data_IF_473632449625
#
_entry.id   IF_473632449625
#
_cell.length_a   1.000
_cell.length_b   1.000
_cell.length_c   1.000
_cell.angle_alpha   90.00
_cell.angle_beta   90.00
_cell.angle_gamma   90.00
#
_symmetry.space_group_name_H-M   'P 1'
#
loop_
_entity.id
_entity.type
_entity.pdbx_description
1 polymer ?
#
# COMPACT_ATOMS: atom_id res chain seq x y z
N UNK A 1 -19.77 4.21 -1.62
CA UNK A 1 -18.44 4.92 -1.84
C UNK A 1 -18.09 5.49 -2.72
N UNK A 2 -17.47 6.45 -2.78
CA UNK A 2 -16.89 6.91 -4.28
C UNK A 2 -16.38 6.83 -4.67
N UNK A 3 -16.43 6.49 -6.20
CA UNK A 3 -15.59 5.94 -7.30
C UNK A 3 -15.10 7.02 -7.89
N UNK A 4 -14.25 7.52 -7.03
CA UNK A 4 -13.47 9.23 -8.01
C UNK A 4 -12.64 8.06 -8.72
N UNK A 5 -13.18 8.39 -10.34
CA UNK A 5 -12.42 8.24 -11.32
C UNK A 5 -12.86 6.26 -11.51
N UNK A 6 -13.44 5.75 -10.68
CA UNK A 6 -13.20 4.20 -11.24
C UNK A 6 -12.02 3.44 -10.75
N UNK A 7 -11.59 4.01 -9.60
CA UNK A 7 -10.73 3.12 -8.83
C UNK A 7 -11.07 2.80 -7.58
N UNK A 8 -11.63 1.80 -6.75
CA UNK A 8 -11.82 1.49 -5.67
C UNK A 8 -11.30 0.90 -4.45
N UNK A 9 -10.73 2.01 -4.06
CA UNK A 9 -10.29 1.45 -2.78
C UNK A 9 -10.06 -0.11 -1.55
N UNK A 10 -9.07 -0.57 -1.68
CA UNK A 10 -9.38 -1.57 -1.06
C UNK A 10 -9.38 -1.65 0.43
N UNK A 11 -10.29 -2.30 1.19
CA UNK A 11 -10.58 -1.95 2.63
C UNK A 11 -9.65 -2.90 3.36
N UNK A 12 -9.05 -4.09 2.47
CA UNK A 12 -8.22 -5.05 3.01
C UNK A 12 -6.66 -4.56 3.59
N UNK A 13 -6.15 -4.20 2.30
CA UNK A 13 -5.26 -3.15 2.10
C UNK A 13 -4.97 -2.36 3.59
N UNK A 14 -6.57 -1.33 3.17
CA UNK A 14 -6.39 0.04 4.45
C UNK A 14 -6.27 -1.16 5.92
N UNK A 15 -6.82 -1.89 6.09
CA UNK A 15 -6.83 -2.62 7.46
C UNK A 15 -5.59 -3.09 7.70
N UNK A 16 -4.90 -3.75 6.51
CA UNK A 16 -3.04 -4.66 6.91
C UNK A 16 -1.98 -3.71 7.12
N UNK A 17 -2.59 -2.18 6.10
CA UNK A 17 -1.32 -0.90 6.53
C UNK A 17 -1.88 -0.46 8.09
N UNK A 18 -2.88 -0.89 8.74
CA UNK A 18 -3.26 0.02 9.75
C UNK A 18 -2.78 -1.21 10.89
N UNK A 19 -2.90 -2.83 10.51
CA UNK A 19 -2.15 -3.16 11.74
C UNK A 19 -0.63 -3.32 11.82
N UNK A 20 -0.11 -2.83 10.21
CA UNK A 20 1.20 -2.52 10.19
C UNK A 20 1.84 -1.45 10.81
N UNK A 21 0.75 -0.17 10.82
CA UNK A 21 1.11 0.68 11.56
C UNK A 21 2.05 0.56 13.35
N UNK A 22 0.70 -0.11 13.75
CA UNK A 22 0.35 -0.75 14.96
C UNK A 22 1.50 -1.34 15.78
N UNK A 23 2.54 -2.26 14.59
CA UNK A 23 3.20 -3.19 14.88
C UNK A 23 4.58 -2.24 14.94
N UNK A 24 4.72 -1.56 14.30
CA UNK A 24 6.29 -0.51 13.64
C UNK A 24 6.17 0.36 14.88
N UNK A 25 4.83 0.71 15.39
CA UNK A 25 5.13 1.90 16.34
C UNK A 25 5.32 1.65 17.93
N UNK A 26 5.86 0.15 17.87
CA UNK A 26 6.42 -0.58 19.01
C UNK A 26 8.21 -0.56 19.23
N UNK A 27 8.76 -0.61 19.88
CA UNK A 27 10.37 -1.03 19.96
C UNK A 27 10.81 -2.84 19.03
N UNK A 28 11.25 -2.51 17.82
CA UNK A 28 11.06 -3.80 17.00
C UNK A 28 13.06 -3.92 16.86
N UNK A 29 13.02 -5.01 17.55
CA UNK A 29 14.06 -5.33 17.11
C UNK A 29 14.23 -6.35 15.84
N UNK A 30 14.62 -6.08 14.71
CA UNK A 30 14.61 -7.00 13.45
C UNK A 30 15.76 -7.67 13.37
N UNK A 31 15.93 -8.62 12.54
CA UNK A 31 17.02 -9.18 11.67
C UNK A 31 17.45 -8.17 10.59
N UNK A 32 17.97 -8.76 10.06
CA UNK A 32 18.53 -8.26 8.67
C UNK A 32 17.46 -8.34 7.60
N UNK A 33 16.90 -8.86 7.58
CA UNK A 33 16.38 -10.12 6.30
C UNK A 33 14.81 -9.33 6.67
N UNK A 34 14.35 -9.21 8.13
CA UNK A 34 13.03 -8.68 7.93
C UNK A 34 12.70 -7.42 7.71
N UNK A 35 14.07 -6.39 8.80
CA UNK A 35 13.92 -5.18 8.40
C UNK A 35 13.96 -5.03 6.89
N UNK A 36 14.95 -5.62 5.98
CA UNK A 36 14.91 -5.44 4.40
C UNK A 36 13.50 -5.75 3.35
N UNK A 37 12.69 -6.68 4.10
CA UNK A 37 11.41 -7.21 3.63
C UNK A 37 10.44 -5.89 4.08
N UNK A 38 10.70 -5.36 5.74
CA UNK A 38 9.88 -3.90 6.03
C UNK A 38 10.36 -2.58 5.14
N UNK A 39 11.27 -2.67 4.87
CA UNK A 39 11.51 -1.17 3.89
C UNK A 39 11.18 -1.39 2.50
N UNK A 40 11.08 -2.49 2.03
CA UNK A 40 10.68 -3.12 0.58
C UNK A 40 9.21 -3.14 0.58
N UNK A 41 8.48 -3.04 1.77
CA UNK A 41 7.33 -2.87 2.05
C UNK A 41 6.48 -1.38 2.07
N UNK A 42 7.11 -0.77 2.87
CA UNK A 42 7.12 0.73 2.99
C UNK A 42 7.41 1.48 1.59
N UNK A 43 8.49 1.19 1.16
CA UNK A 43 8.67 1.66 -0.26
C UNK A 43 7.32 1.68 -1.20
N UNK A 44 6.82 0.06 -1.12
CA UNK A 44 5.69 0.11 -1.95
C UNK A 44 4.32 1.03 -1.53
N UNK A 45 3.92 0.88 -0.64
CA UNK A 45 3.26 1.55 0.27
C UNK A 45 3.44 3.36 -0.34
N UNK A 46 4.27 3.66 -0.38
CA UNK A 46 4.64 5.20 -0.30
C UNK A 46 4.31 5.64 -1.74
N UNK A 47 5.10 4.58 -2.80
CA UNK A 47 4.48 4.67 -4.19
C UNK A 47 2.94 4.25 -4.59
N UNK A 48 2.46 3.54 -3.86
CA UNK A 48 1.11 3.54 -3.85
C UNK A 48 0.64 4.97 -3.65
N UNK A 49 1.05 5.47 -2.17
CA UNK A 49 0.10 6.88 -2.24
C UNK A 49 0.74 7.93 -2.96
N UNK A 50 1.31 8.03 -3.63
CA UNK A 50 1.71 8.86 -4.41
C UNK A 50 0.96 8.53 -6.04
N UNK A 51 1.19 7.29 -6.15
CA UNK A 51 -0.03 7.09 -7.63
C UNK A 51 -1.44 7.33 -7.08
N UNK A 52 -1.68 7.32 -6.25
CA UNK A 52 -3.13 7.36 -5.80
C UNK A 52 -3.37 9.20 -5.85
N UNK A 53 -2.43 9.70 -5.29
CA UNK A 53 -2.16 11.57 -4.96
C UNK A 53 -2.02 12.18 -6.67
N UNK A 54 -1.18 11.15 -7.44
CA UNK A 54 -1.13 11.55 -8.77
C UNK A 54 -2.96 11.76 -9.31
N UNK A 55 -3.25 10.20 -9.58
CA UNK A 55 -5.04 10.12 -9.82
C UNK A 55 -5.94 10.86 -9.31
N UNK A 56 -6.04 11.45 -8.14
CA UNK A 56 -6.99 12.53 -7.68
C UNK A 56 -6.21 13.74 -8.11
N UNK A 57 -5.21 14.24 -8.16
CA UNK A 57 -4.77 15.51 -8.99
C UNK A 57 -5.32 15.64 -10.80
N UNK A 58 -5.09 14.26 -11.34
CA UNK A 58 -5.44 14.17 -12.75
C UNK A 58 -6.77 13.89 -13.19
N UNK A 59 -7.82 13.32 -11.92
CA UNK A 59 -8.93 13.56 -12.18
C UNK A 59 -9.65 15.13 -11.92
N UNK A 60 -8.84 15.65 -10.72
CA UNK A 60 -9.47 17.41 -10.87
C UNK A 60 -9.21 17.95 -11.57
N UNK A 61 -8.22 17.68 -12.36
CA UNK A 61 -7.79 18.21 -13.40
C UNK A 61 -8.19 18.18 -15.18
N UNK A 62 -9.20 17.20 -15.13
CA UNK A 62 -9.88 16.85 -16.42
C UNK A 62 -9.42 15.93 -17.32
N UNK A 63 -8.11 15.38 -16.56
CA UNK A 63 -7.06 14.58 -17.68
C UNK A 63 -8.03 13.50 -18.46
N UNK A 64 -7.36 12.97 -19.93
CA UNK A 64 -8.08 12.03 -20.60
C UNK A 64 -8.43 10.44 -19.93
N UNK A 65 -9.31 10.02 -20.66
CA UNK A 65 -9.82 8.70 -19.91
C UNK A 65 -8.58 7.75 -19.85
N UNK A 66 -7.57 7.68 -20.66
CA UNK A 66 -6.32 6.87 -21.14
C UNK A 66 -5.14 7.30 -19.87
N UNK A 67 -5.49 8.43 -19.60
CA UNK A 67 -3.96 8.68 -18.73
C UNK A 67 -4.72 8.12 -17.22
N UNK A 68 -6.04 8.01 -17.10
CA UNK A 68 -6.08 8.02 -15.91
C UNK A 68 -6.51 6.50 -15.70
N UNK A 69 -6.52 5.63 -16.38
CA UNK A 69 -6.59 4.39 -16.88
C UNK A 69 -5.16 3.58 -16.65
N UNK A 70 -4.25 3.99 -17.11
CA UNK A 70 -2.58 3.59 -17.16
C UNK A 70 -2.08 4.18 -15.51
N UNK A 71 -2.98 5.23 -15.10
CA UNK A 71 -2.44 5.14 -13.44
C UNK A 71 -3.16 4.10 -12.79
N UNK A 72 -4.25 3.71 -12.79
CA UNK A 72 -5.31 2.93 -12.34
C UNK A 72 -4.88 1.87 -12.34
N UNK A 73 -4.37 1.27 -13.46
CA UNK A 73 -3.64 0.11 -13.50
C UNK A 73 -2.26 -0.46 -12.86
N UNK A 74 -1.58 0.63 -12.93
CA UNK A 74 -0.14 0.55 -11.51
C UNK A 74 -0.96 0.60 -10.45
N UNK A 75 -2.08 1.55 -10.11
CA UNK A 75 -2.36 1.32 -8.53
C UNK A 75 -2.96 0.11 -8.22
N UNK A 76 -3.77 -0.42 -9.12
CA UNK A 76 -4.07 -2.17 -8.76
C UNK A 76 -3.11 -2.99 -8.53
N UNK A 77 -2.06 -3.08 -9.80
CA UNK A 77 -1.30 -3.98 -9.76
C UNK A 77 0.02 -3.66 -8.26
N UNK A 78 0.42 -2.70 -8.02
CA UNK A 78 1.19 -2.34 -6.31
C UNK A 78 -0.22 -3.01 -5.04
N UNK A 79 -1.92 -2.70 -5.74
CA UNK A 79 -2.35 -3.47 -4.16
C UNK A 79 -2.37 -4.68 -4.69
N UNK A 80 -2.43 -5.44 -5.50
CA UNK A 80 -2.40 -6.74 -5.70
C UNK A 80 -0.86 -7.35 -4.94
N UNK A 81 0.31 -6.50 -5.45
CA UNK A 81 1.32 -6.98 -5.04
C UNK A 81 1.29 -6.98 -3.23
N UNK A 82 0.80 -5.56 -2.55
CA UNK A 82 0.96 -5.61 -1.17
C UNK A 82 0.10 -6.56 -0.71
N UNK A 83 -1.27 -6.80 -1.20
CA UNK A 83 -2.25 -7.98 -0.74
C UNK A 83 -1.44 -8.86 -0.60
N UNK A 84 -0.75 -9.63 -1.51
CA UNK A 84 -0.05 -10.83 -1.81
C UNK A 84 0.88 -10.88 -0.62
N UNK A 85 1.88 -9.77 -0.27
CA UNK A 85 3.10 -9.78 0.78
C UNK A 85 2.84 -10.03 2.18
N UNK A 86 1.79 -8.54 2.70
CA UNK A 86 1.81 -7.98 4.06
C UNK A 86 1.07 -8.58 4.60
N UNK A 87 0.28 -9.89 4.28
CA UNK A 87 -0.72 -10.84 5.75
C UNK A 87 1.13 -11.60 6.26
N UNK A 88 2.23 -12.20 5.03
CA UNK A 88 2.89 -12.74 5.82
C UNK A 88 4.50 -12.11 6.71
N UNK A 89 4.09 -10.52 6.04
CA UNK A 89 5.36 -9.27 6.91
C UNK A 89 4.58 -9.42 8.13
N UNK A 90 3.58 -9.41 8.22
CA UNK A 90 2.49 -8.96 9.35
C UNK A 90 2.55 -10.24 10.52
N UNK A 91 2.63 -11.47 10.00
CA UNK A 91 2.64 -12.43 10.90
C UNK A 91 4.58 -12.52 11.47
N UNK A 92 5.40 -12.37 10.70
CA UNK A 92 7.12 -12.33 11.05
C UNK A 92 6.88 -11.08 11.97
N UNK A 93 6.53 -9.94 11.95
CA UNK A 93 6.38 -8.94 12.89
C UNK A 93 5.99 -9.50 14.16
N UNK A 94 4.71 -9.79 14.22
CA UNK A 94 4.43 -10.29 15.85
C UNK A 94 4.83 -11.56 16.23
N UNK A 95 5.70 -12.42 15.84
CA UNK A 95 6.40 -13.27 16.15
C UNK A 95 7.64 -12.91 16.64
N UNK A 96 8.70 -11.74 16.08
CA UNK A 96 8.99 -10.93 17.09
C UNK A 96 8.77 -10.18 18.05
N UNK A 97 7.72 -9.88 18.52
CA UNK A 97 6.95 -9.41 19.48
C UNK A 97 6.75 -10.11 20.76
N UNK A 98 6.85 -11.66 20.03
CA UNK A 98 5.75 -12.46 21.57
C UNK A 98 7.03 -12.98 22.18
#
# INVERSE_FOLDING_TARGET
>A
MSRRAGYEESWDLTYLVEQLRELISRDLELDDALAEELEDTLARLVLRNQRLRGLQRMVNAERDAEDLEVLRNALEHTDRELLAHLPRLLERLREVHS
#
